data_IF_926947474784
#
_entry.id   IF_926947474784
#
_cell.length_a   1.000
_cell.length_b   1.000
_cell.length_c   1.000
_cell.angle_alpha   90.00
_cell.angle_beta   90.00
_cell.angle_gamma   90.00
#
_symmetry.space_group_name_H-M   'P 1'
#
loop_
_entity.id
_entity.type
_entity.pdbx_description
1 polymer ?
#
# COMPACT_ATOMS: atom_id res chain seq x y z
N UNK A 1 27.31 -6.64 -53.67
CA UNK A 1 27.41 -6.19 -52.34
C UNK A 1 26.23 -6.49 -51.77
N UNK A 2 26.25 -7.16 -50.66
CA UNK A 2 24.80 -7.29 -49.96
C UNK A 2 24.86 -6.35 -48.59
N UNK A 3 23.97 -5.61 -48.53
CA UNK A 3 23.86 -4.15 -47.50
C UNK A 3 23.01 -4.88 -46.01
N UNK A 4 23.75 -5.43 -45.38
CA UNK A 4 23.07 -5.33 -44.01
C UNK A 4 22.55 -4.74 -42.93
N UNK A 5 22.66 -3.47 -43.54
CA UNK A 5 22.45 -2.12 -42.93
C UNK A 5 20.90 -2.58 -42.27
N UNK A 6 19.99 -2.19 -43.02
CA UNK A 6 18.63 -2.68 -42.73
C UNK A 6 17.97 -3.58 -41.49
N UNK A 7 18.78 -4.67 -41.99
CA UNK A 7 19.18 -5.56 -40.46
C UNK A 7 19.38 -4.97 -39.08
N UNK A 8 20.70 -4.31 -39.12
CA UNK A 8 21.20 -3.51 -37.95
C UNK A 8 20.46 -2.77 -37.43
N UNK A 9 19.72 -2.06 -38.57
CA UNK A 9 18.95 -0.66 -38.19
C UNK A 9 17.62 -1.19 -37.34
N UNK A 10 17.03 -2.37 -38.15
CA UNK A 10 16.07 -2.78 -37.32
C UNK A 10 16.31 -3.55 -36.18
N UNK A 11 17.57 -3.93 -35.78
CA UNK A 11 17.71 -4.50 -34.47
C UNK A 11 18.14 -3.51 -33.69
N UNK A 12 18.68 -1.97 -34.58
CA UNK A 12 18.90 -1.14 -33.38
C UNK A 12 17.28 -0.50 -32.91
N UNK A 13 16.72 -0.41 -33.88
CA UNK A 13 15.54 0.47 -33.74
C UNK A 13 14.51 -0.56 -32.38
N UNK A 14 14.75 -1.89 -31.95
CA UNK A 14 13.70 -2.69 -31.48
C UNK A 14 14.74 -2.09 -29.92
N UNK A 15 16.01 -1.95 -30.15
CA UNK A 15 16.49 -1.51 -29.00
C UNK A 15 16.19 -0.62 -28.10
N UNK A 16 15.44 0.49 -28.99
CA UNK A 16 15.16 2.23 -28.43
C UNK A 16 13.58 1.57 -27.91
N UNK A 17 13.16 0.86 -27.76
CA UNK A 17 11.60 0.32 -27.00
C UNK A 17 11.91 0.12 -25.68
N UNK A 18 11.89 1.43 -25.10
CA UNK A 18 12.02 1.55 -23.74
C UNK A 18 10.62 1.03 -23.19
N UNK A 19 10.29 -0.02 -22.42
CA UNK A 19 9.27 -0.30 -22.37
C UNK A 19 9.11 -0.02 -20.52
N UNK A 20 8.54 1.19 -20.76
CA UNK A 20 8.49 1.90 -19.60
C UNK A 20 7.55 1.06 -18.81
N UNK A 21 8.50 -0.15 -17.62
CA UNK A 21 7.77 -0.70 -16.51
C UNK A 21 7.29 -0.08 -15.66
N UNK A 22 5.79 0.42 -15.95
CA UNK A 22 5.34 1.46 -14.71
C UNK A 22 5.30 -0.07 -13.43
N UNK A 23 6.30 0.66 -12.41
CA UNK A 23 6.22 -0.68 -11.08
C UNK A 23 5.41 0.03 -10.55
N UNK A 24 3.78 -0.29 -10.61
CA UNK A 24 3.11 0.61 -9.45
C UNK A 24 3.49 0.08 -7.71
N UNK A 25 3.48 0.96 -6.99
CA UNK A 25 3.18 0.57 -5.41
C UNK A 25 2.51 -0.38 -5.19
N UNK A 26 3.28 -1.67 -4.42
CA UNK A 26 2.50 -2.98 -3.92
C UNK A 26 2.66 -2.87 -2.60
N UNK A 27 1.54 -3.16 -1.92
CA UNK A 27 1.84 -3.25 -0.57
C UNK A 27 2.56 -4.86 -0.11
N UNK A 28 3.32 -4.85 0.62
CA UNK A 28 4.61 -6.25 1.14
C UNK A 28 3.99 -6.73 2.77
N UNK A 29 4.19 -5.51 3.25
CA UNK A 29 3.99 -5.49 4.39
C UNK A 29 2.76 -4.78 5.41
N UNK A 30 1.83 -5.18 6.58
CA UNK A 30 0.92 -4.73 6.88
C UNK A 30 0.56 -4.90 8.27
N UNK A 31 0.52 -4.34 9.26
CA UNK A 31 0.04 -4.38 10.60
C UNK A 31 -0.90 -3.47 10.95
N UNK A 32 -2.23 -4.16 11.64
CA UNK A 32 -2.15 -5.55 11.74
C UNK A 32 -1.76 -6.64 10.26
N UNK A 33 -1.90 -7.66 10.18
CA UNK A 33 -1.49 -8.43 8.95
C UNK A 33 -2.71 -8.48 8.69
N UNK A 34 -2.86 -8.99 7.10
CA UNK A 34 -3.94 -9.68 6.38
C UNK A 34 -4.66 -10.51 6.68
N UNK A 35 -5.93 -10.89 7.68
CA UNK A 35 -6.71 -11.60 8.19
C UNK A 35 -6.28 -11.96 9.25
N UNK A 36 -5.05 -11.02 10.17
CA UNK A 36 -5.00 -11.28 11.43
C UNK A 36 -5.86 -11.78 12.60
N UNK A 37 -6.05 -12.06 13.59
CA UNK A 37 -6.84 -12.88 14.58
C UNK A 37 -5.98 -12.18 15.90
N UNK A 38 -5.84 -10.92 16.04
CA UNK A 38 -5.77 -10.51 17.53
C UNK A 38 -6.17 -10.61 18.61
N UNK A 39 -5.37 -10.63 20.05
CA UNK A 39 -5.87 -11.18 21.10
C UNK A 39 -6.00 -9.34 21.92
N UNK A 40 -5.28 -8.79 20.79
CA UNK A 40 -4.88 -7.20 21.82
C UNK A 40 -5.10 -6.19 20.95
N UNK A 41 -6.01 -5.17 21.12
CA UNK A 41 -5.67 -4.18 20.09
C UNK A 41 -4.83 -3.86 19.64
N UNK A 42 -4.81 -3.56 18.30
CA UNK A 42 -3.46 -2.34 17.81
C UNK A 42 -3.50 -1.68 18.07
N UNK A 43 -1.93 -0.53 18.32
CA UNK A 43 -1.94 0.52 18.90
C UNK A 43 -2.11 1.53 17.58
N UNK A 44 -1.54 1.29 16.49
CA UNK A 44 -1.08 1.48 14.68
C UNK A 44 -1.51 0.95 13.88
N UNK A 45 -1.99 1.12 12.34
CA UNK A 45 -2.18 0.75 11.43
C UNK A 45 -0.67 1.07 10.81
N UNK A 46 -0.07 0.04 9.96
CA UNK A 46 1.27 0.08 9.23
C UNK A 46 1.31 -0.25 8.11
N UNK A 47 1.62 0.37 6.80
CA UNK A 47 1.83 -0.26 5.81
C UNK A 47 3.17 0.08 4.94
N UNK A 48 3.39 -1.00 4.37
CA UNK A 48 4.76 -1.14 3.76
C UNK A 48 4.72 -1.61 2.64
N UNK A 49 5.05 -0.89 1.80
CA UNK A 49 4.95 -0.90 -0.23
C UNK A 49 6.33 -1.15 -0.53
N UNK A 50 6.49 -1.43 -1.59
CA UNK A 50 7.69 -2.44 -2.18
C UNK A 50 8.69 -0.60 -2.67
N UNK A 51 7.95 0.58 -2.50
CA UNK A 51 8.62 1.75 -3.08
C UNK A 51 7.89 3.13 -1.83
N UNK A 52 8.74 3.71 -1.84
CA UNK A 52 8.46 4.88 -1.43
C UNK A 52 7.12 5.94 -1.89
N UNK A 53 6.32 6.58 -0.76
CA UNK A 53 4.91 6.84 -0.84
C UNK A 53 5.43 8.39 -0.52
N UNK A 54 4.35 8.65 -0.71
CA UNK A 54 3.64 10.60 -0.73
C UNK A 54 2.78 10.26 0.64
N UNK A 55 3.30 10.76 1.63
CA UNK A 55 2.54 10.70 3.12
C UNK A 55 1.21 11.62 3.28
N UNK A 56 1.66 12.76 2.46
CA UNK A 56 0.93 14.21 2.01
C UNK A 56 -0.48 13.83 1.25
N UNK A 57 -0.19 12.97 0.48
CA UNK A 57 -1.53 12.45 -0.37
C UNK A 57 -2.00 10.80 -0.61
N UNK A 58 -1.38 10.42 0.84
CA UNK A 58 -1.76 9.05 1.16
C UNK A 58 -3.13 9.15 2.37
N UNK A 59 -3.63 8.45 2.00
CA UNK A 59 -4.74 8.24 3.30
C UNK A 59 -4.89 6.42 3.83
N UNK A 60 -5.19 6.85 5.11
CA UNK A 60 -5.62 5.06 6.06
C UNK A 60 -7.02 5.57 6.54
N UNK A 61 -7.83 4.55 6.39
CA UNK A 61 -9.50 4.75 7.19
C UNK A 61 -9.57 2.86 7.66
N UNK A 62 -9.58 3.30 8.72
CA UNK A 62 -10.42 1.84 9.76
C UNK A 62 -11.77 2.17 9.93
N UNK A 63 -12.73 0.72 9.17
CA UNK A 63 -13.69 0.83 8.92
C UNK A 63 -14.30 -0.68 10.36
N UNK A 64 -15.04 -1.10 10.76
CA UNK A 64 -15.65 -1.65 11.40
C UNK A 64 -16.30 -2.76 10.40
N UNK A 65 -17.40 -3.51 10.86
CA UNK A 65 -18.21 -4.64 10.23
C UNK A 65 -19.28 -4.09 9.56
N UNK A 66 -19.55 -2.94 9.99
CA UNK A 66 -21.39 -2.26 9.53
C UNK A 66 -20.93 -1.17 8.61
N UNK A 67 -19.44 -1.11 8.15
CA UNK A 67 -19.43 0.28 7.56
C UNK A 67 -19.20 1.19 7.94
N UNK A 68 -19.19 1.21 9.31
CA UNK A 68 -19.15 2.33 10.31
C UNK A 68 -17.84 3.23 10.30
N UNK A 69 -17.33 4.12 9.76
CA UNK A 69 -15.82 4.45 9.72
C UNK A 69 -15.36 5.10 11.46
N UNK A 70 -14.24 4.29 11.94
CA UNK A 70 -13.71 4.22 13.14
C UNK A 70 -12.93 5.17 13.04
N UNK A 71 -11.63 5.28 12.20
CA UNK A 71 -10.85 6.31 12.09
C UNK A 71 -10.75 6.81 10.80
N UNK A 72 -11.04 8.31 10.83
CA UNK A 72 -10.51 8.91 9.66
C UNK A 72 -9.62 9.97 10.14
N UNK A 73 -9.02 11.08 9.22
CA UNK A 73 -8.54 12.10 9.03
C UNK A 73 -7.75 12.02 10.25
N UNK A 74 -6.85 11.05 10.33
CA UNK A 74 -5.56 10.47 11.53
C UNK A 74 -4.40 10.96 10.98
N UNK A 75 -3.50 11.64 10.76
CA UNK A 75 -2.30 12.20 10.29
C UNK A 75 -2.09 11.11 9.83
N UNK A 76 -0.82 10.89 8.71
CA UNK A 76 -0.38 9.88 8.23
C UNK A 76 0.90 10.39 8.08
N UNK A 77 2.40 9.33 8.62
CA UNK A 77 3.23 9.37 8.67
C UNK A 77 4.26 8.33 8.37
N UNK A 78 5.26 8.91 7.83
CA UNK A 78 6.18 7.51 7.57
C UNK A 78 6.62 6.92 8.87
N UNK A 79 6.14 5.66 8.96
CA UNK A 79 6.57 4.68 10.15
C UNK A 79 8.24 4.59 10.23
N UNK A 80 8.66 3.69 10.08
CA UNK A 80 9.82 3.03 10.03
C UNK A 80 10.77 3.49 8.55
N UNK A 81 10.42 3.47 7.76
CA UNK A 81 11.28 4.48 6.70
C UNK A 81 9.71 5.23 5.52
N UNK A 82 10.65 5.19 4.68
CA UNK A 82 9.74 6.02 3.13
C UNK A 82 9.17 5.19 2.62
N UNK A 83 9.15 4.13 2.75
CA UNK A 83 8.47 2.95 2.14
C UNK A 83 6.94 2.34 3.23
N UNK A 84 6.68 3.10 4.65
CA UNK A 84 6.30 2.46 5.44
C UNK A 84 4.89 4.03 5.92
N UNK A 85 4.31 3.73 5.85
CA UNK A 85 3.47 4.46 6.18
C UNK A 85 2.00 4.25 7.18
N UNK A 86 1.49 4.65 7.80
CA UNK A 86 0.50 4.53 9.45
C UNK A 86 -0.03 5.26 9.94
N UNK A 87 -0.76 4.83 10.67
CA UNK A 87 -1.77 6.07 11.22
C UNK A 87 -1.70 5.33 12.88
N UNK A 88 -2.08 6.19 14.31
CA UNK A 88 -2.06 6.04 15.75
C UNK A 88 -3.72 5.43 15.32
N UNK A 89 -4.51 4.34 15.98
CA UNK A 89 -5.50 3.65 16.23
C UNK A 89 -5.97 4.38 17.83
N UNK A 90 -7.13 4.82 17.96
CA UNK A 90 -7.71 4.70 19.46
C UNK A 90 -7.70 3.16 20.06
N UNK A 91 -8.19 3.16 20.94
CA UNK A 91 -8.13 2.04 21.83
C UNK A 91 -10.01 1.06 21.16
N UNK A 92 -9.62 0.28 20.59
CA UNK A 92 -10.35 -0.92 19.75
C UNK A 92 -11.34 -2.02 20.61
N UNK A 93 -12.51 -1.72 20.10
CA UNK A 93 -13.05 -3.45 21.20
C UNK A 93 -12.80 -4.71 19.90
N UNK A 94 -13.30 -5.39 20.94
CA UNK A 94 -13.23 -6.69 19.93
C UNK A 94 -14.15 -6.64 18.97
N UNK A 95 -13.94 -7.25 17.86
CA UNK A 95 -14.79 -6.66 16.84
C UNK A 95 -14.22 -7.28 15.70
N UNK A 96 -14.15 -6.79 14.15
CA UNK A 96 -13.68 -7.22 12.66
C UNK A 96 -13.84 -5.95 11.93
N UNK A 97 -12.63 -5.85 11.82
CA UNK A 97 -11.78 -4.39 11.42
C UNK A 97 -11.67 -4.47 9.94
N UNK A 98 -11.89 -3.19 9.02
CA UNK A 98 -11.48 -3.17 7.86
C UNK A 98 -10.49 -1.78 7.32
N UNK A 99 -9.49 -2.34 7.01
CA UNK A 99 -8.28 -1.12 6.91
C UNK A 99 -8.35 -0.54 5.23
N UNK A 100 -8.74 0.52 4.87
CA UNK A 100 -9.02 0.90 3.94
C UNK A 100 -8.37 2.12 3.40
N UNK A 101 -7.37 1.81 2.70
CA UNK A 101 -5.86 3.00 1.81
C UNK A 101 -6.27 3.16 0.38
N UNK A 102 -5.87 4.96 0.42
CA UNK A 102 -5.16 5.04 -0.85
C UNK A 102 -3.88 5.85 -0.79
N UNK A 103 -3.00 5.48 -1.55
CA UNK A 103 -1.94 6.03 -1.51
C UNK A 103 -1.23 6.37 -2.64
N UNK A 104 -0.23 7.60 -2.59
CA UNK A 104 0.19 8.17 -3.68
C UNK A 104 1.39 7.45 -4.04
N UNK A 105 1.87 6.61 -5.12
CA UNK A 105 3.22 6.05 -5.36
C UNK A 105 4.21 7.75 -5.68
N UNK A 106 5.54 7.16 -5.04
CA UNK A 106 6.44 8.15 -5.79
C UNK A 106 6.70 8.73 -7.26
N UNK A 107 6.48 7.62 -8.46
CA UNK A 107 5.86 7.78 -9.57
C UNK A 107 4.26 8.54 -10.18
N UNK A 108 3.68 8.67 -8.89
CA UNK A 108 2.87 9.54 -9.39
C UNK A 108 1.03 8.74 -9.84
N UNK A 109 1.59 7.34 -9.66
CA UNK A 109 0.23 6.49 -9.10
C UNK A 109 -0.29 6.26 -8.42
N UNK A 110 -1.86 6.39 -8.36
CA UNK A 110 -2.68 6.06 -7.39
C UNK A 110 -3.51 4.41 -6.94
N UNK A 111 -3.07 4.00 -5.77
CA UNK A 111 -2.96 2.65 -5.30
C UNK A 111 -3.99 2.55 -4.34
N UNK A 112 -5.11 1.77 -4.30
CA UNK A 112 -5.99 1.77 -3.58
C UNK A 112 -6.18 0.12 -3.40
N UNK A 113 -6.62 -0.27 -1.57
CA UNK A 113 -6.77 -1.53 -1.16
C UNK A 113 -7.24 -1.62 0.30
N UNK A 114 -8.03 -2.50 0.35
CA UNK A 114 -8.54 -2.75 1.79
C UNK A 114 -8.57 -4.31 2.19
N UNK A 115 -8.03 -4.55 3.83
CA UNK A 115 -8.00 -5.70 3.79
C UNK A 115 -8.88 -6.15 5.68
N UNK A 116 -9.30 -6.60 6.04
CA UNK A 116 -9.46 -6.95 7.55
C UNK A 116 -8.71 -7.43 7.89
N UNK A 117 -8.95 -7.44 9.67
CA UNK A 117 -8.24 -7.67 10.63
C UNK A 117 -9.09 -8.17 12.33
N UNK A 118 -9.10 -9.34 12.95
CA UNK A 118 -9.96 -9.41 13.97
C UNK A 118 -9.47 -9.43 15.10
N UNK A 119 -10.15 -8.40 16.33
CA UNK A 119 -10.11 -8.63 17.52
C UNK A 119 -10.43 -9.24 17.71
N UNK A 120 -10.13 -10.63 18.75
CA UNK A 120 -10.87 -11.12 19.79
C UNK A 120 -10.28 -11.01 21.34
N UNK A 121 -12.01 -11.37 22.04
CA UNK A 121 -11.67 -10.95 23.59
C UNK A 121 -11.06 -12.54 23.90
N UNK A 122 -9.61 -11.65 24.67
CA UNK A 122 -8.77 -13.03 25.54
C UNK A 122 -9.76 -13.64 26.82
N UNK A 123 -10.65 -14.26 26.92
CA UNK A 123 -11.52 -15.25 27.64
C UNK A 123 -11.12 -16.27 28.38
#
# INVERSE_FOLDING_TARGET
MFNNYPKLLLLFLLLLVNVNAYAHAILEYSEPARRAILYRAPEQVVLTFNEAVEVEFSKIILMDDNDNVVVKNQKVRNIYNKNSIGIALPELSSGTYFVQFQVLSIDGHKVKGRYKFIIKDNN
#
